data_IF_236437224851
#
_entry.id   IF_236437224851
#
_cell.length_a   1.000
_cell.length_b   1.000
_cell.length_c   1.000
_cell.angle_alpha   90.00
_cell.angle_beta   90.00
_cell.angle_gamma   90.00
#
_symmetry.space_group_name_H-M   'P 1'
#
loop_
_entity.id
_entity.type
_entity.pdbx_description
1 polymer ?
#
# COMPACT_ATOMS: atom_id res chain seq x y z
N UNK A 1 -29.20 -8.33 5.49
CA UNK A 1 -28.11 -9.15 5.80
C UNK A 1 -27.27 -8.89 6.77
N UNK A 2 -27.05 -8.58 8.25
CA UNK A 2 -26.19 -8.54 9.30
C UNK A 2 -24.85 -8.59 9.08
N UNK A 3 -24.01 -7.89 8.41
CA UNK A 3 -22.35 -8.04 8.70
C UNK A 3 -22.03 -8.12 10.39
N UNK A 4 -21.64 -9.95 10.25
CA UNK A 4 -20.94 -10.10 11.36
C UNK A 4 -19.90 -8.54 12.11
N UNK A 5 -20.58 -8.69 13.07
CA UNK A 5 -19.66 -6.98 14.04
C UNK A 5 -17.97 -7.55 13.65
N UNK A 6 -17.47 -7.15 12.38
CA UNK A 6 -15.68 -7.08 12.54
C UNK A 6 -14.93 -6.74 13.43
N UNK A 7 -13.94 -7.39 14.26
CA UNK A 7 -13.14 -6.87 15.32
C UNK A 7 -12.28 -6.13 14.55
N UNK A 8 -11.78 -5.03 15.50
CA UNK A 8 -11.03 -3.73 14.79
C UNK A 8 -9.86 -4.36 14.11
N UNK A 9 -9.48 -5.77 14.63
CA UNK A 9 -8.28 -6.02 13.03
C UNK A 9 -9.14 -6.09 12.06
N UNK A 10 -9.99 -7.22 11.62
CA UNK A 10 -10.77 -7.09 10.72
C UNK A 10 -11.10 -6.16 9.75
N UNK A 11 -11.66 -4.52 10.76
CA UNK A 11 -11.63 -3.68 10.18
C UNK A 11 -10.46 -3.31 9.71
N UNK A 12 -10.01 -3.11 10.14
CA UNK A 12 -8.60 -2.31 9.94
C UNK A 12 -7.65 -3.27 8.28
N UNK A 13 -7.50 -4.69 8.18
CA UNK A 13 -7.71 -5.43 7.40
C UNK A 13 -8.53 -4.98 6.00
N UNK A 14 -9.85 -5.03 6.48
CA UNK A 14 -10.99 -4.31 5.46
C UNK A 14 -10.59 -3.05 4.73
N UNK A 15 -10.24 -1.94 5.79
CA UNK A 15 -9.23 -0.87 5.48
C UNK A 15 -8.42 -0.84 4.35
N UNK A 16 -7.28 -1.54 5.10
CA UNK A 16 -6.02 -1.66 3.78
C UNK A 16 -6.55 -1.91 2.52
N UNK A 17 -6.98 -3.33 2.75
CA UNK A 17 -8.11 -3.49 1.00
C UNK A 17 -8.66 -2.54 0.41
N UNK A 18 -9.62 -1.44 1.06
CA UNK A 18 -10.32 -0.54 0.66
C UNK A 18 -9.68 0.37 -0.24
N UNK A 19 -8.57 0.77 0.99
CA UNK A 19 -7.27 1.89 0.52
C UNK A 19 -6.88 1.58 -0.52
N UNK A 20 -6.22 0.71 -0.72
CA UNK A 20 -5.49 -0.30 -2.06
C UNK A 20 -6.75 -0.57 -3.35
N UNK A 21 -7.31 -1.02 -3.61
CA UNK A 21 -8.86 -0.86 -4.72
C UNK A 21 -9.14 0.68 -4.80
N UNK A 22 -9.23 1.31 -3.52
CA UNK A 22 -9.60 2.85 -3.86
C UNK A 22 -8.60 3.72 -4.94
N UNK A 23 -7.53 3.10 -4.70
CA UNK A 23 -6.39 3.28 -5.80
C UNK A 23 -5.99 2.77 -7.08
N UNK A 24 -5.75 1.38 -6.52
CA UNK A 24 -5.96 0.58 -7.83
C UNK A 24 -7.08 -0.14 -8.67
N UNK A 25 -6.56 0.99 -10.24
CA UNK A 25 -7.50 1.08 -11.20
C UNK A 25 -7.38 2.17 -11.60
N UNK A 26 -7.41 3.42 -11.18
CA UNK A 26 -7.52 4.68 -11.27
C UNK A 26 -6.72 5.01 -13.09
N UNK A 27 -6.21 4.06 -13.37
CA UNK A 27 -5.20 3.73 -14.42
C UNK A 27 -5.66 3.18 -15.30
N UNK A 28 -6.90 2.31 -15.30
CA UNK A 28 -6.81 1.41 -16.24
C UNK A 28 -6.73 0.07 -15.71
N UNK A 29 -5.85 -0.41 -15.23
CA UNK A 29 -6.19 -1.73 -14.42
C UNK A 29 -6.66 -2.06 -13.77
N UNK A 30 -7.59 -2.82 -13.10
CA UNK A 30 -8.67 -3.29 -12.38
C UNK A 30 -7.46 -4.42 -11.08
N UNK A 31 -6.90 -3.73 -10.24
CA UNK A 31 -6.52 -4.96 -9.26
C UNK A 31 -4.89 -4.39 -9.23
N UNK A 32 -4.75 -3.61 -10.10
CA UNK A 32 -3.23 -3.36 -9.64
C UNK A 32 -2.62 -1.83 -9.40
N UNK A 33 -2.14 -1.71 -8.44
CA UNK A 33 -1.23 -0.14 -8.52
C UNK A 33 0.25 -0.01 -9.56
N UNK A 34 0.11 1.35 -10.23
CA UNK A 34 0.99 1.79 -10.58
C UNK A 34 1.86 2.21 -9.97
N UNK A 35 3.58 2.48 -10.24
CA UNK A 35 4.36 2.88 -9.07
C UNK A 35 3.95 4.49 -8.72
N UNK A 36 3.19 5.47 -9.41
CA UNK A 36 3.00 6.54 -9.30
C UNK A 36 1.67 6.79 -8.22
N UNK A 37 0.42 6.04 -8.45
CA UNK A 37 -0.68 5.35 -7.36
C UNK A 37 -0.32 4.90 -6.17
N UNK A 38 0.83 4.09 -6.30
CA UNK A 38 1.55 3.93 -4.90
C UNK A 38 2.38 4.91 -4.19
N UNK A 39 2.81 5.72 -4.72
CA UNK A 39 3.85 6.73 -4.14
C UNK A 39 2.48 8.07 -3.78
N UNK A 40 1.83 8.18 -4.45
CA UNK A 40 0.38 8.78 -3.77
C UNK A 40 -0.18 8.48 -2.72
N UNK A 41 -0.52 7.10 -2.76
CA UNK A 41 -1.63 6.63 -1.47
C UNK A 41 -0.25 6.50 -0.45
N UNK A 42 0.52 5.90 -0.49
CA UNK A 42 1.70 5.96 0.62
C UNK A 42 2.03 7.72 1.33
N UNK A 43 1.85 8.60 0.24
CA UNK A 43 1.77 9.98 0.85
C UNK A 43 1.00 9.61 1.73
N UNK A 44 -0.16 9.87 1.41
CA UNK A 44 -1.63 10.44 1.62
C UNK A 44 -1.88 9.66 3.21
N UNK A 45 -1.69 7.74 2.88
CA UNK A 45 -2.42 7.55 3.98
C UNK A 45 -1.29 7.22 4.82
N UNK A 46 -0.07 7.12 4.65
CA UNK A 46 1.20 6.62 4.98
C UNK A 46 2.18 7.12 5.40
N UNK A 47 2.12 8.60 5.81
CA UNK A 47 3.03 9.84 5.28
C UNK A 47 3.84 9.49 6.90
N UNK A 48 3.58 8.80 8.31
CA UNK A 48 4.41 8.38 9.44
C UNK A 48 5.24 7.63 9.07
N UNK A 49 4.58 6.23 8.09
CA UNK A 49 5.22 5.66 8.09
C UNK A 49 6.42 5.31 6.65
N UNK A 50 6.40 6.74 5.95
CA UNK A 50 7.44 7.15 5.17
C UNK A 50 8.27 7.34 5.81
N UNK A 51 8.26 8.12 6.83
CA UNK A 51 8.98 8.58 7.81
C UNK A 51 10.24 7.66 8.46
N UNK A 52 9.78 6.40 8.59
CA UNK A 52 10.22 5.23 8.82
C UNK A 52 10.72 4.62 8.44
N UNK A 53 10.72 4.45 7.03
CA UNK A 53 11.12 3.67 6.03
C UNK A 53 12.35 3.78 4.96
N UNK A 54 12.88 4.81 4.82
CA UNK A 54 14.17 5.64 4.23
C UNK A 54 12.84 5.84 2.79
N UNK A 55 14.24 6.23 1.81
CA UNK A 55 13.54 6.66 0.58
C UNK A 55 12.94 5.81 -0.08
N UNK A 56 11.39 5.54 0.15
CA UNK A 56 10.68 5.37 -0.82
C UNK A 56 11.12 5.18 -2.43
N UNK A 57 11.67 6.29 -2.93
CA UNK A 57 12.53 6.27 -4.41
C UNK A 57 13.17 4.76 -3.92
N UNK A 58 13.83 4.44 -3.16
CA UNK A 58 14.96 3.14 -3.49
C UNK A 58 14.04 2.04 -3.78
N UNK A 59 13.09 1.91 -3.12
CA UNK A 59 12.04 0.58 -2.84
C UNK A 59 11.43 0.76 -4.55
N UNK A 60 10.81 1.77 -5.07
CA UNK A 60 10.52 2.39 -6.08
C UNK A 60 11.38 1.97 -7.52
N UNK A 61 12.70 2.24 -7.47
CA UNK A 61 13.82 1.91 -7.64
C UNK A 61 14.15 0.39 -8.46
N UNK A 62 13.81 -0.31 -7.15
CA UNK A 62 14.06 -1.82 -7.58
C UNK A 62 12.74 -2.29 -7.83
N UNK A 63 11.24 -1.51 -8.00
CA UNK A 63 10.75 -2.43 -9.00
C UNK A 63 10.79 -2.10 -9.99
N UNK A 64 11.72 -1.73 -10.85
CA UNK A 64 12.14 -1.80 -12.19
C UNK A 64 11.16 -0.10 -12.78
N UNK A 65 10.95 -0.30 -14.33
CA UNK A 65 9.82 0.46 -14.84
C UNK A 65 8.45 1.25 -14.15
N UNK A 66 8.96 2.45 -13.75
CA UNK A 66 7.77 2.79 -13.05
C UNK A 66 6.09 3.18 -14.09
N UNK A 67 6.86 2.96 -14.81
CA UNK A 67 5.53 3.15 -16.30
C UNK A 67 4.96 1.74 -16.43
N UNK A 68 5.09 0.29 -15.88
CA UNK A 68 5.39 -0.77 -16.35
C UNK A 68 5.03 -1.34 -14.94
N UNK A 69 5.64 -1.29 -13.98
CA UNK A 69 5.38 -1.97 -12.27
C UNK A 69 3.97 -1.54 -12.17
N UNK A 70 4.24 -2.83 -11.86
CA UNK A 70 2.32 -3.21 -11.66
C UNK A 70 2.22 -4.02 -9.90
N UNK A 71 1.97 -3.19 -9.18
CA UNK A 71 1.65 -3.77 -7.85
C UNK A 71 0.69 -4.70 -7.19
N UNK A 72 0.67 -5.88 -7.21
CA UNK A 72 -0.44 -6.66 -6.91
C UNK A 72 -0.90 -6.26 -5.43
N UNK A 73 -1.60 -6.71 -4.93
CA UNK A 73 -2.42 -6.57 -3.22
C UNK A 73 -1.12 -7.04 -2.71
N UNK A 74 -0.23 -8.10 -3.11
CA UNK A 74 0.52 -9.35 -2.41
C UNK A 74 1.80 -8.32 -1.58
N UNK A 75 2.80 -8.10 -3.05
CA UNK A 75 3.70 -7.14 -2.85
C UNK A 75 2.89 -5.74 -2.37
N UNK A 76 2.23 -5.17 -2.42
CA UNK A 76 1.87 -3.69 -1.66
C UNK A 76 1.70 -3.95 -0.08
N UNK A 77 0.99 -5.62 0.05
CA UNK A 77 0.95 -5.93 1.64
C UNK A 77 2.34 -6.45 2.20
N UNK A 78 2.97 -6.82 1.82
CA UNK A 78 4.48 -6.95 2.21
C UNK A 78 5.20 -5.84 2.10
N UNK A 79 5.21 -4.58 1.56
CA UNK A 79 6.14 -3.29 1.24
C UNK A 79 5.49 -2.60 2.39
N UNK A 80 4.43 -3.04 2.93
CA UNK A 80 3.41 -2.44 4.00
C UNK A 80 3.98 -2.86 5.14
N UNK A 81 4.19 -4.32 5.52
CA UNK A 81 4.34 -5.00 6.81
C UNK A 81 6.05 -4.62 6.68
N UNK A 82 6.80 -5.02 5.71
CA UNK A 82 7.98 -4.51 5.81
C UNK A 82 8.56 -2.71 6.25
N UNK A 83 7.62 -1.83 5.98
CA UNK A 83 7.41 -0.23 6.60
C UNK A 83 7.30 -0.39 8.01
N UNK A 84 6.09 -1.28 8.49
CA UNK A 84 5.20 -1.47 9.79
C UNK A 84 6.27 -1.98 10.60
N UNK A 85 6.99 -2.83 10.40
CA UNK A 85 8.62 -3.78 11.29
C UNK A 85 9.80 -1.95 11.11
N UNK A 86 9.67 -1.67 10.08
CA UNK A 86 10.77 -0.87 10.55
C UNK A 86 10.21 0.92 11.61
N UNK A 87 8.53 0.89 11.30
CA UNK A 87 8.53 1.94 12.35
C UNK A 87 8.84 1.25 14.04
N UNK A 88 8.58 -0.46 13.87
CA UNK A 88 8.84 -1.13 15.12
C UNK A 88 10.29 -0.89 16.25
N UNK A 89 10.85 -0.59 15.09
CA UNK A 89 12.46 -0.40 15.45
C UNK A 89 13.24 0.57 15.96
N UNK A 90 12.01 1.67 16.34
CA UNK A 90 12.34 3.33 17.26
C UNK A 90 12.11 3.11 18.47
#
# INVERSE_FOLDING_TARGET
>A
MATPELTELEKAIEKVVEVFLSHAGKEGRKGTLSTAEFKELVQLQLPNLMKCVGPLEEKIECMGDPNEAKLEFGEYWDMMGDAAKGCRRK
#
